data_IF_447268149194
#
_entry.id   IF_447268149194
#
_cell.length_a   1.000
_cell.length_b   1.000
_cell.length_c   1.000
_cell.angle_alpha   90.00
_cell.angle_beta   90.00
_cell.angle_gamma   90.00
#
_symmetry.space_group_name_H-M   'P 1'
#
loop_
_entity.id
_entity.type
_entity.pdbx_description
1 polymer ?
#
# COMPACT_ATOMS: atom_id res chain seq x y z
N UNK A 1 -19.54 4.46 8.03
CA UNK A 1 -18.73 5.44 7.27
C UNK A 1 -18.09 4.21 6.52
N UNK A 2 -17.61 4.23 4.57
CA UNK A 2 -17.04 3.83 4.05
C UNK A 2 -15.53 3.87 4.00
N UNK A 3 -14.86 2.75 3.83
CA UNK A 3 -13.20 2.65 3.39
C UNK A 3 -13.30 3.57 2.15
N UNK A 4 -12.54 4.67 1.54
CA UNK A 4 -12.45 4.49 0.60
C UNK A 4 -11.38 4.56 -0.16
N UNK A 5 -11.17 4.18 -1.85
CA UNK A 5 -10.00 3.29 -2.48
C UNK A 5 -9.69 4.27 -3.74
N UNK A 6 -8.57 4.52 -3.69
CA UNK A 6 -8.13 5.75 -4.48
C UNK A 6 -7.19 5.27 -5.41
N UNK A 7 -7.01 4.62 -6.61
CA UNK A 7 -6.11 4.13 -7.72
C UNK A 7 -4.84 5.02 -8.00
N UNK A 8 -3.44 5.04 -8.02
CA UNK A 8 -2.91 6.55 -7.92
C UNK A 8 -2.06 5.70 -8.94
N UNK A 9 -2.06 5.99 -10.51
CA UNK A 9 -1.28 5.78 -11.59
C UNK A 9 0.73 5.56 -11.09
N UNK A 10 0.86 6.59 -10.72
CA UNK A 10 2.09 6.60 -10.50
C UNK A 10 2.67 7.20 -8.94
N UNK A 11 3.74 6.45 -8.14
CA UNK A 11 3.95 6.48 -6.93
C UNK A 11 5.42 6.72 -6.54
N UNK A 12 5.76 7.84 -6.14
CA UNK A 12 7.28 7.53 -5.63
C UNK A 12 7.56 7.20 -4.18
N UNK A 13 8.34 6.05 -3.77
CA UNK A 13 8.79 5.06 -2.68
C UNK A 13 9.31 5.85 -1.70
N UNK A 14 9.15 6.83 -0.72
CA UNK A 14 10.02 7.39 0.34
C UNK A 14 11.26 6.47 0.81
N UNK A 15 9.81 5.68 1.75
CA UNK A 15 10.33 4.81 2.76
C UNK A 15 9.51 3.15 2.72
N UNK A 16 9.93 2.45 3.12
CA UNK A 16 9.48 0.99 2.79
C UNK A 16 10.28 -0.14 3.56
N UNK A 17 9.47 -0.31 4.62
CA UNK A 17 10.16 -1.04 6.09
C UNK A 17 9.32 -2.36 5.98
N UNK A 18 9.84 -3.66 6.34
CA UNK A 18 9.74 -4.76 6.51
C UNK A 18 8.96 -5.12 7.99
N UNK A 19 7.73 -4.91 8.26
CA UNK A 19 7.44 -5.32 9.46
C UNK A 19 7.14 -6.58 10.46
N UNK A 20 6.85 -7.66 11.35
CA UNK A 20 6.37 -8.64 12.04
C UNK A 20 5.49 -8.89 11.30
N UNK A 21 4.92 -10.22 10.87
CA UNK A 21 4.24 -10.77 9.98
C UNK A 21 2.59 -10.82 10.96
N UNK A 22 2.00 -10.91 10.69
CA UNK A 22 0.50 -10.88 11.14
C UNK A 22 0.94 -12.30 11.94
N UNK A 23 -0.35 -12.61 12.91
CA UNK A 23 -0.22 -13.55 13.94
C UNK A 23 -0.81 -14.60 12.86
N UNK A 24 -1.32 -14.58 11.27
CA UNK A 24 -0.88 -16.06 10.45
C UNK A 24 -0.38 -16.15 9.28
N UNK A 25 0.74 -15.39 9.70
CA UNK A 25 2.13 -15.60 8.45
C UNK A 25 2.07 -14.50 7.77
N UNK A 26 1.25 -13.79 7.26
CA UNK A 26 1.19 -13.28 6.12
C UNK A 26 2.05 -11.76 6.62
N UNK A 27 2.90 -11.60 5.63
CA UNK A 27 3.73 -10.47 5.08
C UNK A 27 3.12 -9.10 5.57
N UNK A 28 3.80 -7.97 6.00
CA UNK A 28 3.22 -6.56 6.24
C UNK A 28 4.32 -5.91 5.65
N UNK A 29 4.47 -4.88 4.97
CA UNK A 29 5.57 -3.56 4.96
C UNK A 29 4.68 -2.65 5.79
N UNK A 30 5.08 -1.33 5.84
CA UNK A 30 4.77 -0.17 6.19
C UNK A 30 5.62 0.83 4.85
N UNK A 31 4.74 1.67 4.78
CA UNK A 31 5.60 2.72 3.36
C UNK A 31 5.15 4.01 3.50
N UNK A 32 5.89 4.97 2.74
CA UNK A 32 5.69 6.85 3.00
C UNK A 32 5.48 7.01 1.51
N UNK A 33 4.76 7.52 1.37
CA UNK A 33 4.84 7.32 -0.96
C UNK A 33 3.89 8.84 -1.05
N UNK A 34 4.22 9.32 -2.16
CA UNK A 34 3.84 10.46 -2.49
C UNK A 34 2.85 9.98 -3.80
N UNK A 35 2.21 10.53 -4.65
CA UNK A 35 1.18 10.58 -5.68
C UNK A 35 2.16 11.64 -6.72
N UNK A 36 1.77 11.42 -7.67
CA UNK A 36 1.76 12.51 -8.95
C UNK A 36 1.94 14.07 -8.31
N UNK A 37 0.69 14.25 -7.51
CA UNK A 37 0.96 15.62 -7.24
C UNK A 37 1.57 15.95 -5.92
N UNK A 38 1.89 15.17 -5.08
CA UNK A 38 2.63 15.46 -4.25
C UNK A 38 2.33 15.01 -3.33
N UNK A 39 1.23 14.65 -2.99
CA UNK A 39 0.44 14.23 -1.83
C UNK A 39 1.33 12.97 -1.02
N UNK A 40 1.04 13.30 0.16
CA UNK A 40 1.86 11.96 0.91
C UNK A 40 1.26 11.26 1.43
N UNK A 41 1.42 9.83 1.44
CA UNK A 41 0.34 8.95 2.07
C UNK A 41 1.28 8.03 2.89
N UNK A 42 0.67 7.44 4.22
CA UNK A 42 1.74 6.65 5.22
C UNK A 42 0.85 5.79 5.59
N UNK A 43 1.40 4.64 5.49
CA UNK A 43 0.52 3.51 6.29
C UNK A 43 1.51 2.14 5.63
N UNK A 44 0.03 1.14 5.85
CA UNK A 44 0.91 -0.27 5.91
C UNK A 44 0.20 -0.74 4.94
N UNK A 45 0.90 -2.33 4.18
CA UNK A 45 0.03 -3.20 3.38
C UNK A 45 -1.17 -3.89 3.97
N UNK A 46 -2.14 -4.14 2.79
CA UNK A 46 -3.10 -5.04 4.04
C UNK A 46 -2.54 -6.22 4.09
N UNK A 47 -2.32 -6.93 4.94
CA UNK A 47 -2.20 -8.27 5.47
C UNK A 47 -2.35 -9.10 4.24
N UNK A 48 -3.14 -9.28 3.69
CA UNK A 48 -3.32 -10.16 2.53
C UNK A 48 -3.38 -10.44 1.17
N UNK A 49 -2.70 -9.14 0.49
CA UNK A 49 -2.41 -8.60 -0.36
C UNK A 49 -1.69 -9.06 -1.00
N UNK A 50 -2.03 -9.92 -2.51
CA UNK A 50 -0.98 -10.44 -3.30
C UNK A 50 0.22 -9.90 -3.40
N UNK A 51 -0.08 -8.37 -3.69
CA UNK A 51 1.76 -8.11 -4.35
C UNK A 51 2.63 -8.20 -3.50
N UNK A 52 2.65 -8.40 -2.29
CA UNK A 52 3.41 -8.27 -1.31
C UNK A 52 4.09 -9.35 -1.07
N UNK A 53 3.48 -10.57 -1.87
CA UNK A 53 4.62 -11.81 -2.39
C UNK A 53 5.60 -11.68 -2.72
N UNK A 54 5.65 -10.69 -4.20
CA UNK A 54 6.62 -10.30 -4.95
C UNK A 54 7.62 -9.49 -4.58
N UNK A 55 7.03 -9.03 -3.18
CA UNK A 55 8.17 -7.81 -3.15
C UNK A 55 9.26 -8.23 -2.15
N UNK A 56 10.44 -8.30 -2.44
CA UNK A 56 11.42 -8.97 -1.56
C UNK A 56 12.49 -7.61 -1.52
N UNK A 57 12.47 -6.25 -2.23
CA UNK A 57 13.11 -5.08 -2.37
C UNK A 57 12.51 -4.00 -1.86
N UNK A 58 13.20 -2.97 -1.99
CA UNK A 58 12.96 -1.72 -1.49
C UNK A 58 12.51 -1.45 -2.85
N UNK A 59 11.15 -1.26 -3.31
CA UNK A 59 10.78 -0.14 -4.24
C UNK A 59 10.73 0.88 -4.22
N UNK A 60 11.69 2.11 -5.76
CA UNK A 60 11.58 3.27 -5.45
C UNK A 60 10.51 4.16 -6.64
N UNK A 61 9.75 3.05 -7.04
CA UNK A 61 8.14 3.82 -7.64
C UNK A 61 7.54 2.20 -7.56
N UNK A 62 5.98 2.55 -7.27
CA UNK A 62 5.31 1.62 -8.04
C UNK A 62 4.14 2.46 -8.66
N UNK A 63 3.67 1.49 -10.00
CA UNK A 63 2.36 2.22 -10.87
C UNK A 63 1.05 1.32 -10.34
N UNK A 64 -0.02 2.39 -10.37
CA UNK A 64 -1.35 1.64 -10.55
C UNK A 64 -1.67 0.97 -9.14
N UNK A 65 -1.49 1.91 -7.51
CA UNK A 65 -1.14 1.35 -6.92
C UNK A 65 -2.75 1.33 -5.93
N UNK A 66 -3.51 0.62 -5.64
CA UNK A 66 -4.93 1.29 -4.66
C UNK A 66 -4.48 1.64 -3.41
N UNK A 67 -4.87 2.73 -2.86
CA UNK A 67 -4.43 3.17 -1.12
C UNK A 67 -6.09 3.22 -1.00
N UNK A 68 -6.39 2.44 0.37
CA UNK A 68 -7.63 2.76 0.97
C UNK A 68 -7.18 3.23 2.04
N UNK A 69 -8.36 4.49 2.50
CA UNK A 69 -8.01 5.07 3.81
C UNK A 69 -9.61 4.87 4.27
N UNK A 70 -9.00 4.19 5.90
CA UNK A 70 -10.62 3.37 6.52
C UNK A 70 -11.21 5.29 7.28
N UNK A 71 -12.15 4.97 7.71
CA UNK A 71 -13.00 6.36 8.31
C UNK A 71 -12.13 6.66 9.73
N UNK A 72 -11.36 5.49 10.14
CA UNK A 72 -10.37 6.30 11.45
C UNK A 72 -8.86 6.87 10.98
N UNK A 73 -9.03 7.25 9.34
CA UNK A 73 -7.57 7.64 9.13
C UNK A 73 -6.72 6.80 8.83
N UNK A 74 -6.76 5.45 8.93
CA UNK A 74 -5.61 4.60 8.49
C UNK A 74 -6.04 4.67 7.13
N UNK A 75 -4.21 4.02 6.55
CA UNK A 75 -4.07 3.88 5.40
C UNK A 75 -3.48 2.65 4.66
N UNK A 76 -3.82 1.72 3.87
CA UNK A 76 -3.61 0.66 3.59
C UNK A 76 -3.08 0.25 1.87
N UNK A 77 -2.34 0.07 1.34
CA UNK A 77 -2.05 -0.06 0.20
C UNK A 77 -2.70 -1.51 0.08
N UNK A 78 -3.64 -2.02 -0.76
CA UNK A 78 -4.30 -2.87 -1.38
C UNK A 78 -3.80 -3.42 -2.73
N UNK A 79 -4.49 -4.60 -3.12
CA UNK A 79 -4.30 -5.04 -4.60
C UNK A 79 -4.71 -3.95 -5.87
N UNK A 80 -4.45 -4.32 -6.53
CA UNK A 80 -5.17 -3.50 -7.55
C UNK A 80 -5.86 -4.06 -8.08
N UNK A 81 -7.08 -3.57 -8.33
CA UNK A 81 -8.50 -4.22 -8.47
C UNK A 81 -8.26 -4.45 -10.08
N UNK A 82 -7.91 -6.03 -10.55
CA UNK A 82 -8.25 -6.28 -11.82
C UNK A 82 -9.59 -7.32 -12.12
N UNK A 83 -10.41 -6.75 -11.27
CA UNK A 83 -11.59 -7.25 -11.66
C UNK A 83 -11.85 -7.24 -12.79
N UNK A 84 -12.35 -8.64 -13.30
CA UNK A 84 -12.60 -8.17 -15.24
C UNK A 84 -13.99 -9.54 -15.25
#
# INVERSE_FOLDING_TARGET
MKTTKTTIAKTTILDWDREKNTVFGNPVYSFTLTDENGKLYRGKTRPNANFVYGLNYHPSELANVVVAITPSGRVYMDDADNSK
#
